data_IF_809335704602
#
_entry.id   IF_809335704602
#
_cell.length_a   1.000
_cell.length_b   1.000
_cell.length_c   1.000
_cell.angle_alpha   90.00
_cell.angle_beta   90.00
_cell.angle_gamma   90.00
#
_symmetry.space_group_name_H-M   'P 1'
#
loop_
_entity.id
_entity.type
_entity.pdbx_description
1 polymer ?
#
# COMPACT_ATOMS: atom_id res chain seq x y z
N UNK A 1 41.61 -15.62 -11.99
CA UNK A 1 41.02 -15.33 -10.27
C UNK A 1 39.80 -14.73 -10.20
N UNK A 2 40.18 -13.43 -11.04
CA UNK A 2 39.23 -12.29 -10.91
C UNK A 2 37.54 -12.39 -11.31
N UNK A 3 37.49 -13.47 -12.21
CA UNK A 3 35.91 -13.43 -12.25
C UNK A 3 35.27 -14.50 -11.31
N UNK A 4 36.32 -15.58 -10.24
CA UNK A 4 35.86 -16.06 -9.59
C UNK A 4 35.20 -15.38 -7.86
N UNK A 5 36.26 -14.07 -7.94
CA UNK A 5 36.30 -13.49 -6.79
C UNK A 5 35.16 -11.94 -7.04
N UNK A 6 34.47 -11.92 -8.53
CA UNK A 6 33.31 -10.85 -8.78
C UNK A 6 32.07 -11.63 -8.32
N UNK A 7 32.09 -12.97 -8.85
CA UNK A 7 30.75 -13.80 -8.68
C UNK A 7 30.84 -14.01 -6.76
N UNK A 8 31.84 -14.79 -6.38
CA UNK A 8 31.59 -14.31 -4.68
C UNK A 8 31.51 -12.95 -4.18
N UNK A 9 31.16 -11.78 -4.17
CA UNK A 9 31.30 -10.95 -4.05
C UNK A 9 29.87 -10.31 -4.44
N UNK A 10 29.39 -10.53 -5.73
CA UNK A 10 27.68 -10.66 -6.21
C UNK A 10 26.80 -11.70 -5.54
N UNK A 11 27.44 -13.09 -5.24
CA UNK A 11 26.37 -14.40 -4.25
C UNK A 11 26.20 -13.20 -2.76
N UNK A 12 27.51 -12.86 -2.14
CA UNK A 12 27.43 -12.01 -0.96
C UNK A 12 26.56 -11.04 -0.91
N UNK A 13 26.24 -10.22 -1.66
CA UNK A 13 25.17 -9.20 -1.84
C UNK A 13 23.99 -9.71 -2.41
N UNK A 14 23.58 -10.54 -2.86
CA UNK A 14 22.76 -11.35 -3.16
C UNK A 14 22.14 -11.57 -1.74
N UNK A 15 23.02 -12.87 -0.92
CA UNK A 15 22.65 -13.31 0.52
C UNK A 15 22.07 -12.52 1.40
N UNK A 16 22.85 -11.14 1.47
CA UNK A 16 22.73 -10.23 2.23
C UNK A 16 21.35 -9.39 1.97
N UNK A 17 20.83 -9.09 0.87
CA UNK A 17 19.84 -8.81 0.23
C UNK A 17 18.18 -9.65 0.45
N UNK A 18 18.78 -10.73 0.26
CA UNK A 18 17.90 -12.04 0.65
C UNK A 18 17.05 -11.80 2.41
N UNK A 19 18.07 -11.85 3.03
CA UNK A 19 18.03 -11.93 4.51
C UNK A 19 17.31 -10.56 5.31
N UNK A 20 17.78 -9.82 4.35
CA UNK A 20 17.48 -8.36 4.95
C UNK A 20 15.56 -8.62 4.04
N UNK A 21 15.43 -9.01 3.08
CA UNK A 21 14.05 -9.44 2.75
C UNK A 21 13.21 -9.96 3.65
N UNK A 22 13.62 -11.44 3.84
CA UNK A 22 13.03 -12.18 4.97
C UNK A 22 12.79 -11.58 5.85
N UNK A 23 14.07 -10.79 6.93
CA UNK A 23 13.20 -9.97 8.26
C UNK A 23 12.54 -9.40 8.33
N UNK A 24 12.59 -8.43 6.71
CA UNK A 24 11.67 -7.85 6.19
C UNK A 24 9.96 -8.08 6.24
N UNK A 25 10.01 -9.70 5.56
CA UNK A 25 8.71 -9.86 5.76
C UNK A 25 8.16 -10.98 6.75
N UNK A 26 9.38 -11.21 7.77
CA UNK A 26 8.86 -11.58 9.15
C UNK A 26 8.44 -11.04 10.09
N UNK A 27 9.08 -9.53 9.55
CA UNK A 27 8.58 -8.44 10.72
C UNK A 27 7.14 -8.26 10.00
N UNK A 28 7.14 -8.32 8.93
CA UNK A 28 5.18 -7.71 8.43
C UNK A 28 4.59 -8.87 8.94
N UNK A 29 4.72 -10.24 8.75
CA UNK A 29 4.28 -11.57 9.50
C UNK A 29 3.74 -10.97 10.78
N UNK A 30 4.42 -10.54 11.72
CA UNK A 30 4.32 -10.32 13.29
C UNK A 30 3.46 -9.17 13.44
N UNK A 31 3.63 -7.87 12.09
CA UNK A 31 2.59 -7.07 12.74
C UNK A 31 1.40 -7.16 11.97
N UNK A 32 0.98 -7.84 11.03
CA UNK A 32 0.04 -8.93 10.89
C UNK A 32 -0.77 -8.90 11.73
N UNK A 33 -0.06 -10.13 12.53
CA UNK A 33 -0.67 -10.83 13.26
C UNK A 33 -1.05 -10.00 14.85
N UNK A 34 0.01 -9.16 15.44
CA UNK A 34 -0.55 -7.89 15.94
C UNK A 34 -1.93 -7.30 15.53
N UNK A 35 -1.78 -6.87 14.59
CA UNK A 35 -3.02 -6.09 13.95
C UNK A 35 -4.58 -6.60 13.96
N UNK A 36 -3.93 -8.39 13.55
CA UNK A 36 -5.21 -8.99 13.49
C UNK A 36 -5.93 -9.45 14.82
N UNK A 37 -4.75 -9.27 15.68
CA UNK A 37 -5.22 -9.81 17.63
C UNK A 37 -5.90 -8.29 17.87
N UNK A 38 -4.89 -7.48 17.92
CA UNK A 38 -5.71 -5.71 18.10
C UNK A 38 -6.89 -5.57 17.65
N UNK A 39 -7.10 -5.63 16.69
CA UNK A 39 -8.54 -5.70 15.75
C UNK A 39 -9.60 -6.19 15.91
N UNK A 40 -9.48 -7.29 17.33
CA UNK A 40 -10.55 -7.67 17.57
C UNK A 40 -11.27 -7.04 18.65
N UNK A 41 -10.50 -5.86 19.01
CA UNK A 41 -11.25 -4.65 19.51
C UNK A 41 -11.99 -3.52 18.18
N UNK A 42 -13.20 -3.94 18.18
CA UNK A 42 -13.90 -2.65 18.04
C UNK A 42 -13.70 -1.39 16.72
N UNK A 43 -12.63 -1.31 16.33
CA UNK A 43 -12.90 -0.19 15.18
C UNK A 43 -12.40 -1.18 13.56
N UNK A 44 -13.70 -1.52 12.81
CA UNK A 44 -13.72 -1.89 11.60
C UNK A 44 -14.51 -0.75 11.04
N UNK A 45 -14.20 0.01 10.11
CA UNK A 45 -15.11 0.89 9.19
C UNK A 45 -16.62 0.55 9.08
N UNK A 46 -17.25 1.06 9.00
CA UNK A 46 -18.86 0.73 8.80
C UNK A 46 -19.18 1.61 7.26
N UNK A 47 -19.64 1.05 6.77
CA UNK A 47 -19.90 1.19 4.84
C UNK A 47 -20.12 2.52 4.96
N UNK A 48 -20.47 3.21 6.00
CA UNK A 48 -20.35 4.86 5.15
C UNK A 48 -19.21 5.81 5.50
N UNK A 49 -18.52 5.17 6.67
CA UNK A 49 -16.95 5.78 6.61
C UNK A 49 -16.38 5.21 5.40
N UNK A 50 -16.54 4.01 5.01
CA UNK A 50 -15.71 3.16 3.81
C UNK A 50 -16.32 3.79 2.82
N UNK A 51 -17.53 4.40 2.60
CA UNK A 51 -17.86 5.12 1.32
C UNK A 51 -17.36 6.60 1.37
N UNK A 52 -17.45 7.03 2.73
CA UNK A 52 -16.74 8.86 2.28
C UNK A 52 -15.34 8.73 2.35
N UNK A 53 -14.59 7.78 2.82
CA UNK A 53 -13.06 7.85 2.74
C UNK A 53 -12.77 7.41 1.08
N UNK A 54 -13.68 6.20 0.33
CA UNK A 54 -13.49 5.67 -1.01
C UNK A 54 -13.83 7.32 -1.95
N UNK A 55 -14.46 8.15 -1.51
CA UNK A 55 -15.11 9.05 -2.35
C UNK A 55 -13.73 9.97 -2.03
N UNK A 56 -13.30 10.31 -0.92
CA UNK A 56 -12.76 11.57 -0.83
C UNK A 56 -11.39 11.23 -1.73
N UNK A 57 -10.93 10.38 -1.35
CA UNK A 57 -9.91 9.64 -1.83
C UNK A 57 -9.73 9.85 -3.34
N UNK A 58 -10.88 9.52 -4.20
CA UNK A 58 -10.88 9.69 -5.74
C UNK A 58 -10.88 10.97 -5.95
N UNK A 59 -12.01 11.97 -5.60
CA UNK A 59 -12.18 13.58 -5.68
C UNK A 59 -10.53 14.02 -5.21
N UNK A 60 -9.64 13.73 -3.97
CA UNK A 60 -8.11 14.28 -4.49
C UNK A 60 -7.23 13.81 -5.72
N UNK A 61 -7.73 12.99 -5.79
CA UNK A 61 -6.90 12.08 -7.14
C UNK A 61 -7.26 12.73 -8.47
N UNK A 62 -8.70 13.82 -8.96
CA UNK A 62 -8.60 14.24 -9.74
C UNK A 62 -8.43 15.68 -9.84
N UNK A 63 -7.65 16.38 -9.09
CA UNK A 63 -7.44 17.63 -8.37
C UNK A 63 -5.84 17.48 -9.33
N UNK A 64 -6.09 18.60 -10.23
CA UNK A 64 -4.52 18.74 -10.99
C UNK A 64 -3.78 19.56 -10.17
N UNK A 65 -4.04 20.16 -9.37
CA UNK A 65 -3.07 20.84 -8.36
C UNK A 65 -2.73 19.88 -7.05
N UNK A 66 -1.87 19.33 -7.48
CA UNK A 66 -0.86 18.26 -6.41
C UNK A 66 -0.40 18.64 -5.16
N UNK A 67 -0.84 19.59 -5.08
CA UNK A 67 -0.62 20.59 -3.63
C UNK A 67 -1.74 20.75 -2.87
N UNK A 68 -3.07 20.78 -3.45
CA UNK A 68 -4.34 20.18 -2.81
C UNK A 68 -4.93 19.22 -2.93
N UNK A 69 -4.47 18.59 -3.95
CA UNK A 69 -4.59 17.16 -3.62
C UNK A 69 -3.76 16.41 -2.24
N UNK A 70 -2.19 17.20 -1.81
CA UNK A 70 -1.56 16.31 -0.77
C UNK A 70 -2.49 16.78 0.03
N UNK A 71 -2.79 18.09 0.19
CA UNK A 71 -3.56 18.59 1.65
C UNK A 71 -4.65 17.85 1.83
N UNK A 72 -5.44 17.46 0.61
CA UNK A 72 -6.89 16.62 1.03
C UNK A 72 -6.20 15.40 1.19
N UNK A 73 -5.46 14.81 0.71
CA UNK A 73 -4.99 13.61 1.33
C UNK A 73 -4.35 13.43 2.75
N UNK A 74 -3.66 14.28 3.27
CA UNK A 74 -3.30 14.57 4.67
C UNK A 74 -4.54 14.41 5.44
N UNK A 75 -5.43 15.17 5.52
CA UNK A 75 -6.59 15.27 6.45
C UNK A 75 -7.25 13.93 6.15
N UNK A 76 -7.33 13.47 4.58
CA UNK A 76 -8.21 11.86 5.62
C UNK A 76 -7.52 11.07 6.03
N UNK A 77 -6.11 10.72 5.95
CA UNK A 77 -5.55 9.77 6.74
C UNK A 77 -5.66 10.14 7.76
N UNK A 78 -5.43 11.58 7.95
CA UNK A 78 -5.53 11.93 9.81
C UNK A 78 -6.59 11.54 10.93
N UNK A 79 -7.97 11.35 9.82
CA UNK A 79 -9.41 10.69 10.16
C UNK A 79 -9.43 9.52 10.22
N UNK A 80 -8.70 8.57 9.70
CA UNK A 80 -9.00 7.58 10.09
C UNK A 80 -8.71 6.84 11.31
N UNK A 81 -9.34 5.70 11.61
CA UNK A 81 -9.11 4.84 13.09
C UNK A 81 -7.20 4.96 13.19
N UNK A 82 -7.49 5.19 13.91
CA UNK A 82 -5.63 4.72 14.40
C UNK A 82 -5.05 3.66 13.94
N UNK A 83 -5.49 2.52 13.72
CA UNK A 83 -4.96 1.41 13.55
C UNK A 83 -5.12 1.37 12.15
N UNK A 84 -5.96 1.63 10.97
CA UNK A 84 -6.10 1.81 10.07
C UNK A 84 -5.12 3.02 8.99
N UNK A 85 -4.24 4.01 10.10
CA UNK A 85 -3.72 4.83 9.74
C UNK A 85 -2.35 4.71 10.03
N UNK A 86 -2.09 3.43 10.47
CA UNK A 86 -0.83 2.67 11.01
C UNK A 86 0.01 1.60 10.02
N UNK A 87 -1.58 0.89 9.47
CA UNK A 87 -1.16 0.02 8.96
C UNK A 87 -1.02 0.56 7.30
N UNK A 88 -1.73 1.60 7.18
CA UNK A 88 -1.59 2.61 5.98
C UNK A 88 -0.29 3.30 5.62
N UNK A 89 0.70 3.91 6.61
CA UNK A 89 1.52 4.36 6.98
C UNK A 89 2.66 3.04 6.47
N UNK A 90 2.45 2.19 7.45
CA UNK A 90 3.48 0.94 7.38
C UNK A 90 3.68 0.60 5.97
N UNK A 91 2.68 0.28 5.51
CA UNK A 91 2.40 -0.12 4.12
C UNK A 91 3.26 0.91 3.09
N UNK A 92 2.65 2.21 3.19
CA UNK A 92 3.15 2.99 1.85
C UNK A 92 4.32 3.40 2.21
N UNK A 93 5.50 3.07 3.61
CA UNK A 93 6.72 2.88 3.83
C UNK A 93 7.35 1.52 3.35
N UNK A 94 6.54 0.53 2.79
CA UNK A 94 7.25 -0.34 2.67
C UNK A 94 7.18 -0.92 0.84
N UNK A 95 5.97 -0.29 -0.08
CA UNK A 95 5.90 0.09 -1.00
C UNK A 95 7.03 1.45 -1.54
N UNK A 96 7.84 2.12 -1.05
CA UNK A 96 8.22 3.04 -1.41
C UNK A 96 9.91 2.52 -0.98
N UNK A 97 10.24 1.35 0.27
CA UNK A 97 10.78 0.67 -0.38
C UNK A 97 11.59 -0.22 -1.32
N UNK A 98 10.32 -1.09 -1.87
CA UNK A 98 9.97 -2.05 -3.21
C UNK A 98 10.57 -1.01 -4.36
N UNK A 99 9.72 0.09 -4.47
CA UNK A 99 10.34 1.13 -5.60
C UNK A 99 11.99 1.34 -6.03
N UNK A 100 12.46 1.81 -4.31
CA UNK A 100 14.03 1.87 -4.53
C UNK A 100 14.62 0.54 -4.56
N UNK A 101 14.27 -0.36 -4.77
CA UNK A 101 15.08 -1.47 -4.86
C UNK A 101 14.85 -1.96 -6.11
N UNK A 102 16.52 -1.76 -7.41
CA UNK A 102 16.96 -2.18 -8.19
C UNK A 102 16.15 -3.53 -8.48
N UNK A 103 16.22 -4.33 -7.76
CA UNK A 103 16.02 -5.84 -8.14
C UNK A 103 14.11 -6.35 -8.36
N UNK A 104 13.78 -5.23 -7.44
CA UNK A 104 12.21 -5.97 -7.57
C UNK A 104 11.43 -5.53 -8.75
N UNK A 105 11.99 -4.58 -9.50
CA UNK A 105 11.45 -3.87 -10.85
C UNK A 105 10.01 -3.34 -10.82
N UNK A 106 9.80 -3.22 -9.76
CA UNK A 106 8.68 -2.59 -9.54
C UNK A 106 8.39 -1.16 -9.38
N UNK A 107 7.94 -0.29 -10.28
CA UNK A 107 8.18 1.40 -10.71
C UNK A 107 6.64 2.10 -9.67
N UNK A 108 6.68 3.21 -9.38
CA UNK A 108 5.55 3.56 -8.75
C UNK A 108 3.99 3.14 -9.46
N UNK A 109 4.24 2.92 -10.93
CA UNK A 109 3.05 2.81 -11.32
C UNK A 109 2.41 1.91 -11.25
N UNK A 110 3.44 0.27 -11.46
CA UNK A 110 2.99 -0.80 -11.16
C UNK A 110 2.59 -1.21 -9.90
N UNK A 111 3.03 -0.39 -9.02
CA UNK A 111 2.40 -0.26 -7.80
C UNK A 111 0.97 -0.03 -7.40
N UNK A 112 1.09 1.23 -8.27
CA UNK A 112 -0.53 2.02 -7.92
C UNK A 112 -1.12 1.35 -8.57
N UNK A 113 -1.07 0.45 -10.02
CA UNK A 113 -2.29 -0.45 -10.45
C UNK A 113 -2.48 -1.43 -9.88
N UNK A 114 -1.42 -2.11 -9.13
CA UNK A 114 -1.86 -3.50 -8.18
C UNK A 114 -2.65 -3.16 -6.87
N UNK A 115 -2.26 -2.26 -6.09
CA UNK A 115 -2.55 -2.18 -4.96
C UNK A 115 -3.27 -1.00 -4.92
N UNK A 116 -3.43 0.40 -5.73
CA UNK A 116 -4.94 0.88 -5.64
C UNK A 116 -6.00 0.74 -5.53
N UNK A 117 -6.00 -0.23 -6.40
CA UNK A 117 -7.73 -1.01 -6.12
C UNK A 117 -7.76 -1.91 -4.98
N UNK A 118 -6.80 -2.46 -4.35
CA UNK A 118 -6.83 -3.31 -3.30
C UNK A 118 -6.95 -2.50 -2.02
N UNK A 119 -6.45 -0.90 -2.05
CA UNK A 119 -6.68 -0.10 -0.74
C UNK A 119 -7.30 0.75 -0.17
N UNK A 120 -7.76 1.25 -1.66
CA UNK A 120 -8.85 2.30 -2.08
C UNK A 120 -10.18 1.56 -2.05
N UNK A 121 -10.02 0.09 -2.60
CA UNK A 121 -11.17 -1.01 -2.63
C UNK A 121 -12.20 0.00 -3.59
N UNK A 122 -13.77 -0.39 -2.93
CA UNK A 122 -14.81 0.10 -3.33
C UNK A 122 -15.38 0.81 -2.35
N UNK A 123 -16.42 1.63 -1.83
CA UNK A 123 -17.24 2.52 -1.32
C UNK A 123 -18.22 1.76 -0.01
N UNK A 124 -18.29 0.06 -0.57
CA UNK A 124 -19.05 -0.73 0.15
C UNK A 124 -18.75 -1.99 0.23
N UNK A 125 -18.93 -2.63 1.05
CA UNK A 125 -18.21 -4.00 1.69
C UNK A 125 -19.27 -5.19 0.65
N UNK A 126 -20.13 -4.97 -0.11
CA UNK A 126 -20.32 -6.08 -1.07
C UNK A 126 -20.82 -4.65 -2.62
N UNK A 127 -19.77 -4.80 -3.13
CA UNK A 127 -20.21 -3.70 -4.26
C UNK A 127 -21.22 -4.58 -5.31
N UNK A 128 -22.29 -4.25 -5.73
CA UNK A 128 -22.92 -4.69 -6.94
C UNK A 128 -22.00 -5.10 -8.67
N UNK A 129 -21.79 -5.84 -9.32
CA UNK A 129 -21.55 -6.24 -10.63
C UNK A 129 -21.31 -5.12 -11.42
N UNK A 130 -22.44 -4.04 -10.90
CA UNK A 130 -22.76 -2.58 -11.72
C UNK A 130 -21.85 -1.68 -11.08
N UNK A 131 -21.48 -1.59 -10.04
CA UNK A 131 -20.41 -0.86 -9.17
C UNK A 131 -19.24 -0.97 -9.24
N UNK A 132 -18.95 -1.99 -9.57
CA UNK A 132 -17.78 -2.87 -9.79
C UNK A 132 -16.59 -2.70 -10.95
N UNK A 133 -17.65 -3.02 -12.22
CA UNK A 133 -17.75 -1.82 -13.25
C UNK A 133 -17.42 -0.63 -13.50
N UNK A 134 -18.40 0.42 -12.68
CA UNK A 134 -17.87 1.78 -13.02
C UNK A 134 -16.60 2.00 -12.00
N UNK A 135 -16.56 1.81 -11.33
CA UNK A 135 -15.44 1.86 -10.29
C UNK A 135 -13.76 1.72 -10.98
N UNK A 136 -13.96 0.25 -11.92
CA UNK A 136 -12.68 -0.25 -12.23
C UNK A 136 -12.60 1.06 -13.53
N UNK A 137 -13.73 1.94 -14.25
CA UNK A 137 -13.41 2.54 -15.30
C UNK A 137 -12.48 4.35 -14.59
N UNK A 138 -12.58 4.09 -13.29
CA UNK A 138 -11.97 6.04 -12.99
C UNK A 138 -10.56 5.36 -12.25
N UNK A 139 -10.32 3.77 -12.75
CA UNK A 139 -8.96 3.41 -12.00
C UNK A 139 -8.19 3.42 -13.24
N UNK A 140 -6.85 3.95 -13.35
CA UNK A 140 -5.64 4.75 -14.37
C UNK A 140 -5.11 3.19 -14.90
N UNK A 141 -5.40 3.28 -16.29
CA UNK A 141 -5.15 1.92 -16.75
C UNK A 141 -3.69 1.73 -16.76
#
# INVERSE_FOLDING_TARGET
>A
MHARNQLDVEMKKRHKTEADYQYLERQMQLMCDILVQDGKSRDVLNDEQRSLLHRTFMEAAELDDNDKGAAVLYRVISELPKTNRDTLAFLMLHLHRVIRSPQCQMDQNNLARVFGPTLVGHGMSEPTPTTIMSDTSIQPK
#
